data_IF_503417016693
#
_entry.id   IF_503417016693
#
_cell.length_a   1.000
_cell.length_b   1.000
_cell.length_c   1.000
_cell.angle_alpha   90.00
_cell.angle_beta   90.00
_cell.angle_gamma   90.00
#
_symmetry.space_group_name_H-M   'P 1'
#
loop_
_entity.id
_entity.type
_entity.pdbx_description
1 polymer ?
#
# COMPACT_ATOMS: atom_id res chain seq x y z
N UNK A 1 -23.39 7.36 3.46
CA UNK A 1 -21.89 6.82 4.53
C UNK A 1 -20.56 7.46 3.34
N UNK A 2 -20.12 8.51 3.96
CA UNK A 2 -19.16 9.16 3.50
C UNK A 2 -17.80 7.86 3.11
N UNK A 3 -17.06 8.59 1.90
CA UNK A 3 -16.05 7.77 1.75
C UNK A 3 -15.00 7.62 2.15
N UNK A 4 -14.70 8.56 3.23
CA UNK A 4 -13.38 8.23 4.38
C UNK A 4 -14.21 7.41 5.52
N UNK A 5 -15.28 7.20 5.70
CA UNK A 5 -15.43 5.10 6.55
C UNK A 5 -16.01 4.68 6.20
N UNK A 6 -15.21 4.39 4.30
CA UNK A 6 -15.43 3.09 4.01
C UNK A 6 -13.70 2.65 3.83
N UNK A 7 -12.59 3.59 4.00
CA UNK A 7 -11.57 3.76 3.66
C UNK A 7 -10.38 3.79 4.83
N UNK A 8 -9.84 2.34 5.33
CA UNK A 8 -9.05 2.51 6.28
C UNK A 8 -7.67 3.35 5.73
N UNK A 9 -7.45 4.83 6.12
CA UNK A 9 -6.66 5.88 5.80
C UNK A 9 -6.62 6.50 4.36
N UNK A 10 -6.08 7.13 3.79
CA UNK A 10 -5.92 7.98 2.85
C UNK A 10 -6.15 7.13 1.30
N UNK A 11 -7.02 7.46 0.76
CA UNK A 11 -7.52 6.93 -0.85
C UNK A 11 -6.17 6.40 -1.64
N UNK A 12 -5.25 7.36 -1.63
CA UNK A 12 -4.05 7.15 -2.24
C UNK A 12 -3.10 6.20 -2.09
N UNK A 13 -3.45 5.93 -0.72
CA UNK A 13 -2.19 4.57 0.02
C UNK A 13 -3.13 3.14 -0.75
N UNK A 14 -4.84 3.09 -0.92
CA UNK A 14 -5.48 2.49 -2.03
C UNK A 14 -5.16 2.23 -3.12
N UNK A 15 -4.80 2.81 -3.92
CA UNK A 15 -4.27 2.90 -5.40
C UNK A 15 -3.15 2.93 -5.35
N UNK A 16 -2.12 3.23 -4.33
CA UNK A 16 -0.96 2.54 -4.15
C UNK A 16 -1.16 1.19 -4.25
N UNK A 17 -1.54 0.37 -2.92
CA UNK A 17 -1.46 -0.98 -2.78
C UNK A 17 -2.24 -2.07 -4.32
N UNK A 18 -3.45 -0.82 -5.07
CA UNK A 18 -3.76 -1.74 -5.86
C UNK A 18 -2.63 -2.21 -7.01
N UNK A 19 -1.82 -0.89 -7.30
CA UNK A 19 -1.15 -0.97 -7.86
C UNK A 19 0.13 -2.10 -8.05
N UNK A 20 0.94 -1.99 -6.29
CA UNK A 20 1.47 -3.47 -6.39
C UNK A 20 1.12 -4.46 -6.55
N UNK A 21 -0.45 -4.92 -5.90
CA UNK A 21 -0.72 -6.07 -6.33
C UNK A 21 -1.13 -6.11 -7.78
N UNK A 22 -1.31 -5.20 -8.70
CA UNK A 22 -1.47 -5.63 -10.05
C UNK A 22 0.21 -6.03 -10.67
N UNK A 23 1.44 -4.94 -10.35
CA UNK A 23 2.45 -5.73 -10.57
C UNK A 23 2.82 -6.88 -10.26
N UNK A 24 2.37 -7.42 -8.79
CA UNK A 24 3.39 -8.50 -8.44
C UNK A 24 2.37 -9.63 -9.19
N UNK A 25 1.00 -9.53 -9.31
CA UNK A 25 0.45 -10.77 -9.60
C UNK A 25 0.60 -10.82 -11.67
N UNK A 26 0.90 -9.39 -12.54
CA UNK A 26 1.35 -9.91 -13.25
C UNK A 26 2.54 -10.70 -13.37
N UNK A 27 3.79 -10.20 -12.64
CA UNK A 27 5.03 -10.78 -12.26
C UNK A 27 4.40 -12.48 -12.13
N UNK A 28 3.59 -12.45 -10.99
CA UNK A 28 3.63 -14.04 -10.57
C UNK A 28 2.67 -15.09 -12.10
N UNK A 29 1.89 -14.72 -12.74
CA UNK A 29 1.16 -14.83 -13.55
C UNK A 29 2.08 -14.97 -14.91
N UNK A 30 3.03 -14.82 -15.11
CA UNK A 30 3.99 -15.09 -15.87
C UNK A 30 4.96 -16.16 -15.36
N UNK A 31 5.17 -16.52 -14.39
CA UNK A 31 5.86 -17.11 -13.59
C UNK A 31 7.11 -16.74 -13.56
N UNK A 32 7.56 -15.25 -13.41
CA UNK A 32 9.01 -14.91 -13.18
C UNK A 32 9.87 -14.65 -12.57
N UNK A 33 9.04 -15.58 -11.26
CA UNK A 33 9.55 -16.00 -10.17
C UNK A 33 10.21 -17.18 -9.98
N UNK A 34 10.25 -17.71 -11.35
CA UNK A 34 10.50 -19.32 -11.60
C UNK A 34 11.32 -19.06 -12.53
N UNK A 35 11.36 -18.82 -13.53
CA UNK A 35 12.21 -18.57 -15.15
C UNK A 35 13.25 -17.79 -15.54
N UNK A 36 12.91 -16.15 -14.39
CA UNK A 36 14.01 -15.50 -14.52
C UNK A 36 13.78 -14.73 -13.18
N UNK A 37 14.29 -15.52 -12.09
CA UNK A 37 14.66 -15.19 -11.07
C UNK A 37 15.36 -13.57 -10.63
N UNK A 38 16.40 -13.25 -11.45
CA UNK A 38 17.33 -12.02 -11.17
C UNK A 38 16.59 -10.94 -11.88
N UNK A 39 15.68 -11.03 -13.06
CA UNK A 39 15.71 -9.93 -13.32
C UNK A 39 13.77 -9.33 -12.52
N UNK A 40 13.18 -10.63 -12.07
CA UNK A 40 12.32 -10.66 -10.97
C UNK A 40 12.39 -9.92 -9.87
N UNK A 41 13.55 -10.21 -8.76
CA UNK A 41 14.57 -9.84 -8.09
C UNK A 41 14.53 -8.38 -8.35
N UNK A 42 14.91 -7.83 -9.05
CA UNK A 42 15.14 -6.26 -9.10
C UNK A 42 13.91 -5.43 -9.74
N UNK A 43 12.85 -6.26 -10.05
CA UNK A 43 11.46 -5.83 -10.45
C UNK A 43 10.69 -5.43 -9.22
N UNK A 44 11.04 -6.81 -8.00
CA UNK A 44 10.40 -6.49 -6.76
C UNK A 44 11.08 -5.91 -5.61
N UNK A 45 12.27 -5.69 -5.85
CA UNK A 45 13.52 -4.11 -5.34
C UNK A 45 12.38 -2.92 -5.81
N UNK A 46 12.55 -2.71 -6.94
CA UNK A 46 12.19 -1.32 -8.05
C UNK A 46 10.63 -1.04 -7.20
N UNK A 47 9.93 -1.85 -7.22
CA UNK A 47 8.62 -1.61 -6.59
C UNK A 47 8.61 -1.55 -5.24
N UNK A 48 9.18 -1.78 -4.47
CA UNK A 48 9.73 -1.75 -2.91
C UNK A 48 9.86 -0.31 -2.61
N UNK A 49 10.93 -0.11 -3.61
CA UNK A 49 11.62 1.66 -3.76
C UNK A 49 10.31 2.37 -4.08
N UNK A 50 9.67 2.29 -5.39
CA UNK A 50 8.45 3.23 -5.58
C UNK A 50 7.67 3.05 -4.42
N UNK A 51 7.24 2.20 -3.59
CA UNK A 51 6.03 2.23 -2.59
C UNK A 51 7.12 2.96 -1.69
N UNK A 52 7.86 2.70 -0.83
CA UNK A 52 8.60 3.77 0.14
C UNK A 52 8.89 5.07 -0.53
N UNK A 53 8.95 5.46 -1.45
CA UNK A 53 8.67 6.92 -1.86
C UNK A 53 7.86 7.56 -1.72
N UNK A 54 6.57 6.63 -2.43
CA UNK A 54 5.75 7.30 -2.49
C UNK A 54 5.15 7.79 -1.43
N UNK A 55 5.08 6.84 -0.54
CA UNK A 55 4.79 6.36 1.53
C UNK A 55 5.43 7.73 1.87
N UNK A 56 6.82 8.38 1.42
CA UNK A 56 7.80 9.49 2.17
C UNK A 56 7.11 10.54 1.36
N UNK A 57 6.83 10.50 0.21
CA UNK A 57 6.45 11.83 -0.45
C UNK A 57 4.81 12.25 -0.18
N UNK A 58 3.87 11.31 -0.12
CA UNK A 58 2.94 11.98 0.33
C UNK A 58 2.31 11.55 1.87
N UNK A 59 2.99 11.63 2.34
CA UNK A 59 2.91 11.42 3.99
C UNK A 59 3.20 13.22 4.34
N UNK A 60 2.56 13.01 5.23
CA UNK A 60 1.85 14.47 6.05
C UNK A 60 2.07 14.64 7.57
N UNK A 61 3.17 15.25 8.04
CA UNK A 61 3.38 15.48 9.39
C UNK A 61 2.03 15.73 10.19
N UNK A 62 1.86 15.03 10.94
CA UNK A 62 0.89 15.07 11.95
C UNK A 62 -0.65 14.27 11.29
N UNK A 63 -0.57 13.64 9.76
CA UNK A 63 -1.70 12.70 9.11
C UNK A 63 -1.44 11.08 10.44
N UNK A 64 -3.03 11.19 10.84
CA UNK A 64 -3.33 9.94 12.28
C UNK A 64 -2.68 8.94 10.89
N UNK A 65 -2.34 7.72 11.03
CA UNK A 65 -2.03 6.60 10.21
C UNK A 65 -3.21 5.34 10.74
N UNK A 66 -3.77 5.78 12.51
CA UNK A 66 -4.53 4.54 12.59
C UNK A 66 -5.82 5.69 13.05
N UNK A 67 -6.94 5.15 12.68
CA UNK A 67 -8.62 5.89 13.43
C UNK A 67 -8.40 6.56 14.60
N UNK A 68 -9.14 7.52 14.87
CA UNK A 68 -10.05 8.23 16.05
C UNK A 68 -9.54 7.15 17.05
N UNK A 69 -8.78 7.83 18.55
CA UNK A 69 -9.03 6.97 19.90
C UNK A 69 -10.11 6.38 19.64
N UNK A 70 -10.18 5.38 20.32
CA UNK A 70 -10.99 4.75 20.59
C UNK A 70 -11.76 5.18 21.99
N UNK A 71 -12.82 6.05 21.93
CA UNK A 71 -12.97 6.74 22.47
C UNK A 71 -13.48 5.57 23.64
N UNK A 72 -13.19 4.87 24.73
CA UNK A 72 -13.46 4.14 26.05
C UNK A 72 -14.73 5.03 26.80
N UNK A 73 -14.62 5.95 26.34
CA UNK A 73 -16.23 6.48 27.38
C UNK A 73 -17.91 6.44 26.50
N UNK A 74 -16.97 5.95 25.35
CA UNK A 74 -18.90 5.28 24.73
C UNK A 74 -19.02 3.93 25.07
N UNK A 75 -18.39 3.15 25.94
CA UNK A 75 -18.35 1.95 26.64
C UNK A 75 -18.83 1.46 28.12
N UNK A 76 -19.53 2.31 28.72
CA UNK A 76 -19.83 3.00 30.11
C UNK A 76 -21.63 3.32 29.57
#
# INVERSE_FOLDING_TARGET
MKMSDLFIGRPVYWGLAAAIIGVLAFLGLRQEHVKDFVPFQFAVLAVALIAVGAVMVFYRPGERVTRDPLDFDDAS
#
